data_IF_859505572101
#
_entry.id   IF_859505572101
#
_cell.length_a   1.000
_cell.length_b   1.000
_cell.length_c   1.000
_cell.angle_alpha   90.00
_cell.angle_beta   90.00
_cell.angle_gamma   90.00
#
_symmetry.space_group_name_H-M   'P 1'
#
loop_
_entity.id
_entity.type
_entity.pdbx_description
1 polymer ?
#
# COMPACT_ATOMS: atom_id res chain seq x y z
N UNK A 1 -65.17 20.27 -22.86
CA UNK A 1 -63.96 19.34 -21.71
C UNK A 1 -63.99 18.44 -21.97
N UNK A 2 -62.80 17.79 -22.41
CA UNK A 2 -62.31 16.26 -22.78
C UNK A 2 -62.03 16.06 -21.82
N UNK A 3 -62.40 14.52 -21.25
CA UNK A 3 -61.59 14.32 -19.99
C UNK A 3 -60.76 13.58 -19.99
N UNK A 4 -59.44 13.40 -20.09
CA UNK A 4 -58.50 12.61 -21.03
C UNK A 4 -58.61 11.17 -19.64
N UNK A 5 -59.06 9.56 -20.82
CA UNK A 5 -58.89 8.63 -20.03
C UNK A 5 -56.84 8.69 -19.66
N UNK A 6 -56.88 7.98 -18.19
CA UNK A 6 -55.61 7.69 -18.27
C UNK A 6 -55.19 6.28 -18.63
N UNK A 7 -53.91 6.04 -19.60
CA UNK A 7 -53.19 5.69 -20.20
C UNK A 7 -52.65 3.90 -19.35
N UNK A 8 -53.64 3.00 -19.73
CA UNK A 8 -53.67 1.88 -18.97
C UNK A 8 -52.57 1.37 -18.82
N UNK A 9 -51.66 1.22 -19.68
CA UNK A 9 -50.31 0.82 -19.82
C UNK A 9 -49.00 1.60 -19.03
N UNK A 10 -49.23 2.70 -19.05
CA UNK A 10 -48.45 3.31 -18.05
C UNK A 10 -48.58 3.50 -16.76
N UNK A 11 -49.58 3.13 -16.19
CA UNK A 11 -50.00 2.33 -14.57
C UNK A 11 -49.49 1.54 -14.53
N UNK A 12 -49.78 0.60 -15.51
CA UNK A 12 -48.94 -1.14 -14.76
C UNK A 12 -47.69 -0.81 -14.98
N UNK A 13 -46.94 -0.41 -16.07
CA UNK A 13 -45.42 -0.43 -16.13
C UNK A 13 -44.80 0.17 -14.90
N UNK A 14 -45.33 1.39 -14.16
CA UNK A 14 -44.82 2.25 -13.33
C UNK A 14 -45.51 1.51 -12.07
N UNK A 15 -46.54 0.31 -11.47
CA UNK A 15 -46.87 -0.27 -10.70
C UNK A 15 -45.66 -1.54 -10.46
N UNK A 16 -45.27 -1.99 -12.04
CA UNK A 16 -44.23 -3.81 -11.97
C UNK A 16 -42.88 -2.67 -11.68
N UNK A 17 -42.77 -1.76 -11.97
CA UNK A 17 -40.98 -1.11 -11.84
C UNK A 17 -41.15 -0.47 -10.05
N UNK A 18 -42.44 -0.22 -9.57
CA UNK A 18 -42.45 0.33 -7.82
C UNK A 18 -42.42 -1.22 -7.22
N UNK A 19 -42.83 -2.29 -7.53
CA UNK A 19 -42.92 -3.40 -7.31
C UNK A 19 -41.90 -4.40 -7.05
N UNK A 20 -41.26 -4.28 -8.24
CA UNK A 20 -39.26 -4.90 -8.61
C UNK A 20 -38.47 -3.76 -7.52
N UNK A 21 -38.75 -2.62 -7.25
CA UNK A 21 -37.37 -1.87 -6.04
C UNK A 21 -37.71 -2.41 -5.09
N UNK A 22 -39.64 -2.40 -4.69
CA UNK A 22 -39.68 -2.60 -3.04
C UNK A 22 -38.71 -3.94 -2.60
N UNK A 23 -39.15 -5.08 -3.25
CA UNK A 23 -38.19 -6.66 -3.85
C UNK A 23 -37.20 -6.34 -3.91
N UNK A 24 -36.06 -5.29 -4.39
CA UNK A 24 -34.76 -5.42 -4.34
C UNK A 24 -34.20 -4.98 -3.20
N UNK A 25 -34.99 -3.58 -2.40
CA UNK A 25 -34.79 -3.00 -1.26
C UNK A 25 -34.99 -4.05 0.42
N UNK A 26 -35.86 -5.01 -0.44
CA UNK A 26 -36.29 -5.86 0.61
C UNK A 26 -35.10 -7.14 1.35
N UNK A 27 -34.59 -7.55 -0.07
CA UNK A 27 -33.31 -8.40 -0.76
C UNK A 27 -31.75 -7.92 0.06
N UNK A 28 -31.94 -6.54 -0.12
CA UNK A 28 -30.60 -6.06 0.53
C UNK A 28 -30.97 -5.93 1.68
N UNK A 29 -32.02 -5.25 2.39
CA UNK A 29 -32.06 -5.24 3.71
C UNK A 29 -32.27 -6.59 4.53
N UNK A 30 -32.81 -7.83 4.05
CA UNK A 30 -33.15 -8.48 4.32
C UNK A 30 -31.34 -9.49 4.54
N UNK A 31 -30.62 -9.18 3.45
CA UNK A 31 -29.04 -9.75 3.33
C UNK A 31 -28.06 -9.44 4.25
N UNK A 32 -28.55 -7.89 3.95
CA UNK A 32 -27.14 -6.69 4.79
C UNK A 32 -27.80 -6.82 6.48
N UNK A 33 -28.80 -6.79 6.71
CA UNK A 33 -29.68 -6.06 7.90
C UNK A 33 -29.39 -7.32 9.14
N UNK A 34 -29.27 -8.35 8.38
CA UNK A 34 -29.15 -10.06 9.31
C UNK A 34 -27.55 -10.63 9.75
N UNK A 35 -27.10 -9.78 8.29
CA UNK A 35 -25.60 -10.21 8.70
C UNK A 35 -24.53 -8.62 9.59
N UNK A 36 -25.26 -7.39 9.29
CA UNK A 36 -24.45 -6.72 10.50
C UNK A 36 -25.00 -6.78 11.76
N UNK A 37 -26.19 -6.87 12.51
CA UNK A 37 -26.57 -7.35 13.99
C UNK A 37 -25.73 -7.97 14.83
N UNK A 38 -25.48 -9.26 13.83
CA UNK A 38 -24.67 -10.68 14.25
C UNK A 38 -23.03 -10.00 14.66
N UNK A 39 -22.84 -9.37 13.15
CA UNK A 39 -21.22 -9.16 13.37
C UNK A 39 -21.05 -7.52 14.47
N UNK A 40 -21.63 -6.98 14.45
CA UNK A 40 -21.83 -6.22 15.72
C UNK A 40 -22.14 -6.62 16.83
N UNK A 41 -22.52 -7.67 17.50
CA UNK A 41 -22.72 -8.31 18.49
C UNK A 41 -21.65 -9.05 19.16
N UNK A 42 -21.00 -9.65 17.83
CA UNK A 42 -19.39 -10.53 18.00
C UNK A 42 -18.64 -9.70 18.30
N UNK A 43 -18.36 -8.61 17.89
CA UNK A 43 -17.10 -7.62 17.89
C UNK A 43 -17.34 -7.09 19.34
N UNK A 44 -19.13 -6.80 19.63
CA UNK A 44 -18.66 -6.30 20.78
C UNK A 44 -18.63 -7.49 22.08
N UNK A 45 -18.67 -8.26 22.36
CA UNK A 45 -18.39 -9.77 22.98
C UNK A 45 -16.81 -9.58 22.90
N UNK A 46 -15.98 -9.66 21.59
CA UNK A 46 -14.26 -9.87 21.87
C UNK A 46 -13.96 -8.11 22.47
N UNK A 47 -14.71 -7.12 22.49
CA UNK A 47 -13.78 -5.88 22.59
C UNK A 47 -14.23 -6.09 24.61
N UNK A 48 -15.49 -7.15 24.76
CA UNK A 48 -15.29 -7.01 25.88
C UNK A 48 -14.36 -7.85 27.07
N UNK A 49 -14.13 -8.40 25.98
CA UNK A 49 -12.88 -10.00 26.51
C UNK A 49 -11.78 -8.93 26.62
N UNK A 50 -11.68 -8.59 25.75
CA UNK A 50 -9.95 -7.61 26.10
C UNK A 50 -9.84 -6.66 26.65
N UNK A 51 -10.95 -6.13 26.88
CA UNK A 51 -10.43 -5.13 28.01
C UNK A 51 -11.10 -5.21 29.33
N UNK A 52 -11.12 -6.59 29.76
CA UNK A 52 -10.91 -7.38 31.07
C UNK A 52 -9.72 -7.91 30.90
N UNK A 53 -8.90 -8.15 30.28
CA UNK A 53 -7.57 -8.68 30.67
C UNK A 53 -6.48 -7.96 30.82
N UNK A 54 -6.57 -6.20 30.17
CA UNK A 54 -5.63 -4.61 30.30
C UNK A 54 -5.95 -4.28 31.70
N UNK A 55 -5.97 -4.84 32.98
CA UNK A 55 -5.90 -4.19 33.73
C UNK A 55 -4.56 -4.62 35.18
N UNK A 56 -3.76 -4.22 34.66
CA UNK A 56 -2.55 -3.97 35.58
C UNK A 56 -1.32 -3.02 34.65
N UNK A 57 -1.07 -1.76 35.21
CA UNK A 57 -0.19 -0.83 34.89
C UNK A 57 1.48 -1.35 35.12
N UNK A 58 2.43 -2.75 34.73
CA UNK A 58 3.49 -2.46 34.77
C UNK A 58 4.59 -1.35 34.15
N UNK A 59 5.36 -0.89 34.88
CA UNK A 59 6.03 0.31 35.31
C UNK A 59 7.23 -0.45 35.28
N UNK A 60 8.02 -0.74 34.13
CA UNK A 60 9.38 -1.24 33.78
C UNK A 60 9.67 -0.73 32.42
N UNK A 61 11.01 0.34 32.43
CA UNK A 61 11.17 0.48 31.07
C UNK A 61 12.67 -0.30 31.37
N UNK A 62 13.06 -1.22 30.69
CA UNK A 62 14.25 -1.88 30.92
C UNK A 62 14.60 -3.19 30.17
N UNK A 63 15.21 -2.96 29.07
CA UNK A 63 15.72 -4.67 28.35
C UNK A 63 14.57 -5.12 28.27
N UNK A 64 15.06 -5.10 26.74
CA UNK A 64 14.18 -6.16 26.00
C UNK A 64 15.51 -7.22 25.85
N UNK A 65 14.64 -8.75 26.30
CA UNK A 65 16.01 -9.87 26.28
C UNK A 65 16.36 -10.08 25.07
N UNK A 66 17.90 -9.78 24.94
CA UNK A 66 18.36 -10.14 23.38
C UNK A 66 17.66 -10.89 22.50
N UNK A 67 17.03 -11.04 21.13
CA UNK A 67 16.31 -12.52 20.28
C UNK A 67 17.99 -12.81 19.83
N UNK A 68 17.69 -13.85 19.55
CA UNK A 68 18.60 -14.76 19.34
C UNK A 68 20.07 -14.37 18.42
N UNK A 69 21.03 -14.67 18.39
CA UNK A 69 22.17 -13.94 17.62
C UNK A 69 22.23 -14.27 16.01
N UNK A 70 20.51 -14.17 15.33
CA UNK A 70 21.06 -14.43 13.54
C UNK A 70 19.82 -13.84 12.96
N UNK A 71 20.23 -12.80 12.17
CA UNK A 71 18.99 -12.67 11.35
C UNK A 71 17.82 -13.26 10.84
N UNK A 72 16.65 -13.43 10.89
CA UNK A 72 15.47 -14.29 10.52
C UNK A 72 15.75 -14.60 9.22
N UNK A 73 15.75 -16.11 8.86
CA UNK A 73 15.48 -16.14 7.48
C UNK A 73 14.16 -15.43 6.73
N UNK A 74 13.35 -15.37 6.76
CA UNK A 74 12.89 -14.29 5.96
C UNK A 74 11.83 -13.13 6.99
N UNK A 75 11.24 -12.32 6.21
CA UNK A 75 10.36 -11.07 7.41
C UNK A 75 9.45 -10.35 6.22
N UNK A 76 8.65 -10.23 6.89
CA UNK A 76 7.59 -9.47 6.05
C UNK A 76 7.28 -8.00 6.19
N UNK A 77 7.63 -7.12 5.92
CA UNK A 77 7.84 -5.36 6.04
C UNK A 77 6.60 -4.84 5.47
N UNK A 78 5.61 -4.05 6.77
CA UNK A 78 4.42 -3.63 5.99
C UNK A 78 4.19 -1.97 6.79
N UNK A 79 3.88 -1.09 5.71
CA UNK A 79 3.59 0.01 6.27
C UNK A 79 2.08 -0.36 6.50
N UNK A 80 1.35 0.59 8.02
CA UNK A 80 0.45 0.42 8.37
C UNK A 80 -0.25 1.83 9.02
N UNK A 81 -1.62 1.79 9.20
CA UNK A 81 -2.25 3.08 9.60
C UNK A 81 -2.07 2.45 10.90
N UNK A 82 -3.26 3.26 11.89
CA UNK A 82 -3.59 2.64 13.31
C UNK A 82 -4.81 2.03 13.00
N UNK A 83 -5.35 2.91 11.79
CA UNK A 83 -6.73 1.59 11.99
C UNK A 83 -6.77 0.31 10.76
N UNK A 84 -5.62 -0.01 10.46
CA UNK A 84 -5.79 -1.17 9.57
C UNK A 84 -5.51 -2.17 10.70
N UNK A 85 -6.00 -3.41 10.35
CA UNK A 85 -6.37 -4.68 10.79
C UNK A 85 -4.72 -5.36 10.60
N UNK A 86 -3.95 -5.23 11.37
CA UNK A 86 -2.58 -6.43 10.42
C UNK A 86 -2.57 -7.49 11.68
N UNK A 87 -3.60 -7.88 12.54
CA UNK A 87 -3.44 -9.25 13.34
C UNK A 87 -3.50 -10.70 12.09
N UNK A 88 -3.91 -10.26 10.76
CA UNK A 88 -3.97 -11.19 9.74
C UNK A 88 -2.11 -11.80 9.45
N UNK A 89 -1.80 -10.68 9.41
CA UNK A 89 -0.14 -11.20 9.21
C UNK A 89 0.16 -12.49 10.06
N UNK A 90 -0.24 -12.68 11.59
CA UNK A 90 0.22 -13.55 12.62
C UNK A 90 -0.90 -14.75 12.39
N UNK A 91 -2.03 -14.31 11.68
CA UNK A 91 -2.64 -15.61 11.75
C UNK A 91 -2.85 -16.69 10.56
N UNK A 92 -2.71 -15.95 9.31
CA UNK A 92 -2.31 -16.46 8.27
C UNK A 92 -0.84 -17.26 7.91
N UNK A 93 0.25 -16.15 7.90
CA UNK A 93 1.75 -16.37 6.98
C UNK A 93 2.03 -17.36 8.44
N UNK A 94 3.25 -17.83 7.86
CA UNK A 94 4.20 -19.09 8.48
C UNK A 94 4.91 -18.74 10.14
N UNK A 95 4.66 -19.10 11.06
CA UNK A 95 4.98 -18.22 12.39
C UNK A 95 6.52 -17.95 12.39
N UNK A 96 7.40 -18.74 11.49
CA UNK A 96 8.94 -18.31 11.53
C UNK A 96 9.12 -16.97 10.70
N UNK A 97 8.30 -16.16 9.95
CA UNK A 97 8.27 -15.02 9.04
C UNK A 97 8.22 -14.54 10.54
N UNK A 98 9.38 -13.18 10.63
CA UNK A 98 9.41 -11.92 11.08
C UNK A 98 8.32 -11.35 11.08
N UNK A 99 7.69 -9.76 11.46
CA UNK A 99 6.80 -9.15 10.98
C UNK A 99 7.12 -7.73 11.62
N UNK A 100 7.83 -6.87 10.59
CA UNK A 100 8.02 -5.53 10.57
C UNK A 100 6.91 -5.13 10.55
N UNK A 101 5.98 -4.43 10.88
CA UNK A 101 4.79 -3.32 10.66
C UNK A 101 4.86 -2.28 11.02
N UNK A 102 5.21 -1.08 10.67
CA UNK A 102 5.29 0.57 10.79
C UNK A 102 3.75 1.24 10.97
N UNK A 103 3.65 1.64 11.80
CA UNK A 103 2.78 2.61 11.89
C UNK A 103 3.02 3.68 11.57
N UNK A 104 2.30 4.35 10.43
CA UNK A 104 2.87 5.69 9.77
C UNK A 104 2.04 6.86 10.49
N UNK A 105 0.93 6.55 10.50
CA UNK A 105 -0.08 8.01 10.34
C UNK A 105 -0.58 8.05 12.00
N UNK A 106 0.92 8.16 12.80
CA UNK A 106 0.62 8.65 14.07
C UNK A 106 2.40 8.71 14.89
N UNK A 107 2.24 10.19 15.42
CA UNK A 107 3.39 10.61 16.21
C UNK A 107 3.37 9.89 17.45
N UNK A 108 3.19 8.86 17.21
CA UNK A 108 2.88 8.03 18.80
C UNK A 108 3.94 7.09 18.90
N UNK A 109 4.90 7.70 20.08
CA UNK A 109 5.71 7.21 20.77
C UNK A 109 5.48 5.79 21.45
N UNK A 110 3.86 4.94 21.50
CA UNK A 110 4.07 3.76 21.81
C UNK A 110 4.09 2.90 20.44
N UNK A 111 4.20 3.44 19.11
CA UNK A 111 4.22 2.73 18.45
C UNK A 111 5.35 1.62 18.47
N UNK A 112 5.54 -0.12 18.16
CA UNK A 112 6.78 -0.31 18.24
C UNK A 112 7.45 -0.33 17.35
N UNK A 113 7.25 0.40 16.14
CA UNK A 113 7.88 0.47 15.06
C UNK A 113 6.95 1.75 13.99
N UNK A 114 7.82 2.73 14.11
CA UNK A 114 7.50 3.59 13.32
C UNK A 114 8.67 4.71 12.51
N UNK A 115 7.88 5.77 11.48
CA UNK A 115 8.46 6.06 10.47
C UNK A 115 9.35 7.31 10.70
N UNK A 116 10.76 8.02 10.65
CA UNK A 116 10.65 9.76 10.68
C UNK A 116 10.03 10.83 10.19
N UNK A 117 9.37 10.84 9.40
CA UNK A 117 8.34 11.72 9.01
C UNK A 117 7.40 10.81 7.96
N UNK A 118 5.96 10.95 8.10
CA UNK A 118 5.06 10.56 7.00
C UNK A 118 4.91 11.11 5.63
N UNK A 119 5.90 11.01 5.12
CA UNK A 119 6.32 11.58 3.58
C UNK A 119 6.30 10.20 2.55
N UNK A 120 5.83 10.13 1.73
CA UNK A 120 6.05 8.90 0.63
C UNK A 120 5.42 7.94 1.38
N UNK A 121 3.84 7.90 1.77
CA UNK A 121 3.66 6.78 2.40
C UNK A 121 4.15 5.41 2.23
N UNK A 122 4.20 4.21 2.24
CA UNK A 122 4.65 3.11 2.32
C UNK A 122 6.17 2.88 2.29
N UNK A 123 6.86 3.69 1.09
CA UNK A 123 7.94 4.13 0.45
C UNK A 123 8.69 4.60 1.70
N UNK A 124 8.68 5.17 2.80
CA UNK A 124 9.16 5.77 3.91
C UNK A 124 9.82 4.59 4.63
N UNK A 125 8.55 3.91 5.15
CA UNK A 125 8.53 2.42 5.92
C UNK A 125 9.28 2.17 5.27
N UNK A 126 9.70 1.45 4.07
CA UNK A 126 10.58 0.37 3.56
C UNK A 126 11.64 0.81 3.61
N UNK A 127 12.29 2.21 3.19
CA UNK A 127 13.43 3.07 3.18
C UNK A 127 14.32 2.96 4.88
N UNK A 128 13.03 3.24 5.73
CA UNK A 128 13.44 3.42 7.03
C UNK A 128 13.89 2.11 8.11
N UNK A 129 13.03 0.90 7.31
CA UNK A 129 13.21 -0.33 7.31
C UNK A 129 15.07 -0.77 6.89
N UNK A 130 15.01 -0.83 5.74
CA UNK A 130 16.11 -1.13 5.03
C UNK A 130 17.67 -0.12 5.76
N UNK A 131 17.27 0.91 6.07
CA UNK A 131 18.53 1.44 6.36
C UNK A 131 18.93 1.38 7.76
N UNK A 132 18.02 1.18 8.62
CA UNK A 132 18.10 1.11 10.37
C UNK A 132 18.24 -0.42 10.82
N UNK A 133 18.04 -1.20 10.00
CA UNK A 133 18.16 -2.71 9.90
C UNK A 133 19.19 -3.32 8.87
N UNK A 134 20.13 -2.59 8.44
CA UNK A 134 21.07 -2.58 7.35
C UNK A 134 22.17 -3.82 7.43
N UNK A 135 22.52 -3.74 8.60
CA UNK A 135 23.63 -4.85 9.53
C UNK A 135 23.25 -5.85 9.60
N UNK A 136 21.52 -6.50 9.75
CA UNK A 136 20.72 -7.12 10.23
C UNK A 136 19.86 -7.33 9.78
N UNK A 137 19.65 -7.41 8.54
CA UNK A 137 18.46 -7.59 7.76
C UNK A 137 18.10 -8.94 7.37
N UNK A 138 16.88 -8.98 7.51
CA UNK A 138 16.86 -10.92 7.01
C UNK A 138 17.28 -11.49 5.79
N UNK A 139 17.40 -12.72 5.73
CA UNK A 139 17.84 -13.21 4.62
C UNK A 139 16.91 -12.75 3.05
N UNK A 140 15.94 -12.99 2.97
CA UNK A 140 14.89 -12.35 2.70
C UNK A 140 13.56 -11.64 3.03
N UNK A 141 13.37 -10.78 2.61
CA UNK A 141 12.63 -9.23 2.51
C UNK A 141 10.72 -9.34 1.78
N UNK A 142 10.13 -9.51 2.68
CA UNK A 142 8.81 -9.38 1.86
C UNK A 142 8.14 -7.90 2.20
N UNK A 143 8.19 -7.18 0.97
CA UNK A 143 7.39 -5.72 1.25
C UNK A 143 6.11 -5.67 0.65
N UNK A 144 5.37 -5.27 1.93
CA UNK A 144 3.49 -5.75 1.47
C UNK A 144 2.98 -4.48 1.89
N UNK A 145 1.74 -4.38 0.99
CA UNK A 145 0.72 -3.69 1.86
C UNK A 145 0.20 -4.00 3.27
N UNK A 146 -0.62 -3.36 3.88
CA UNK A 146 -1.19 -3.81 5.80
C UNK A 146 -2.57 -4.36 4.82
N UNK A 147 -3.20 -4.02 3.98
CA UNK A 147 -4.74 -4.46 3.78
C UNK A 147 -4.48 -5.97 3.00
N UNK A 148 -5.07 -6.98 3.48
CA UNK A 148 -5.03 -8.02 2.95
C UNK A 148 -5.94 -8.59 2.22
N UNK A 149 -7.27 -7.88 1.41
CA UNK A 149 -7.85 -7.54 0.79
C UNK A 149 -7.59 -6.50 0.04
N UNK A 150 -7.49 -6.48 -1.62
CA UNK A 150 -6.94 -5.31 -2.04
C UNK A 150 -7.36 -5.95 -3.80
N UNK A 151 -7.14 -4.99 -4.41
CA UNK A 151 -7.42 -4.50 -5.69
C UNK A 151 -6.28 -4.95 -6.65
N UNK A 152 -4.75 -4.60 -6.23
CA UNK A 152 -4.09 -4.82 -6.22
C UNK A 152 -2.80 -5.92 -6.15
N UNK A 153 -3.91 -7.04 -5.48
CA UNK A 153 -3.79 -8.49 -4.96
C UNK A 153 -4.52 -9.10 -6.22
N UNK A 154 -3.37 -10.08 -6.75
CA UNK A 154 -3.90 -10.64 -7.99
C UNK A 154 -4.58 -12.08 -7.91
N UNK A 155 -4.40 -12.29 -7.03
CA UNK A 155 -5.58 -13.30 -6.48
C UNK A 155 -7.02 -12.59 -7.37
N UNK A 156 -7.81 -14.24 -7.71
CA UNK A 156 -9.32 -13.56 -7.94
C UNK A 156 -10.09 -13.31 -6.92
N UNK A 157 -9.69 -13.38 -5.92
CA UNK A 157 -10.87 -12.82 -4.79
C UNK A 157 -9.58 -12.00 -4.25
N UNK A 158 -8.82 -11.02 -4.55
CA UNK A 158 -8.09 -9.91 -4.07
C UNK A 158 -7.04 -10.19 -2.97
N UNK A 159 -7.07 -11.83 -2.50
CA UNK A 159 -6.81 -11.96 -0.94
C UNK A 159 -5.29 -11.99 -1.08
N UNK A 160 -4.38 -11.05 -0.37
CA UNK A 160 -2.92 -11.47 -0.14
C UNK A 160 -2.18 -13.06 0.44
N UNK A 161 -3.25 -13.41 1.23
CA UNK A 161 -3.05 -14.48 1.93
C UNK A 161 -2.70 -16.10 0.75
N UNK A 162 -2.91 -16.11 -0.44
CA UNK A 162 -2.23 -17.45 -1.35
C UNK A 162 -1.76 -16.81 -1.75
N UNK A 163 -0.91 -15.57 -2.09
CA UNK A 163 0.30 -15.14 -2.87
C UNK A 163 1.20 -15.36 -1.99
N UNK A 164 1.13 -14.91 -0.64
CA UNK A 164 2.19 -15.02 0.17
C UNK A 164 2.51 -16.17 1.07
N UNK A 165 1.51 -17.17 0.79
CA UNK A 165 1.79 -18.77 1.41
C UNK A 165 2.32 -19.21 0.44
N UNK A 166 2.07 -19.14 -0.72
CA UNK A 166 2.47 -19.71 -1.88
C UNK A 166 4.10 -19.06 -2.66
N UNK A 167 4.75 -18.01 -1.41
CA UNK A 167 6.04 -17.50 -2.49
C UNK A 167 6.65 -18.41 -2.71
N UNK A 168 7.54 -18.75 -3.62
CA UNK A 168 8.55 -19.30 -3.67
C UNK A 168 10.21 -18.90 -3.31
N UNK A 169 10.44 -19.00 -1.90
CA UNK A 169 11.46 -18.12 -1.19
C UNK A 169 12.91 -18.46 -2.60
N UNK A 170 12.76 -19.81 -2.81
CA UNK A 170 14.21 -20.30 -3.66
C UNK A 170 13.96 -19.65 -4.76
N UNK A 171 12.83 -19.35 -5.36
CA UNK A 171 13.24 -18.39 -6.84
C UNK A 171 13.42 -16.55 -6.47
N UNK A 172 13.21 -16.32 -5.42
CA UNK A 172 13.66 -15.41 -4.54
C UNK A 172 14.90 -14.74 -5.01
N UNK A 173 15.21 -16.09 -3.82
CA UNK A 173 16.92 -16.19 -3.42
C UNK A 173 17.63 -16.01 -5.19
N UNK A 174 17.46 -16.75 -5.88
CA UNK A 174 17.90 -17.07 -7.22
C UNK A 174 18.05 -15.41 -7.87
N UNK A 175 16.63 -14.98 -7.81
CA UNK A 175 16.92 -13.87 -8.95
C UNK A 175 17.07 -12.59 -7.76
N UNK A 176 17.25 -12.38 -6.56
CA UNK A 176 17.86 -11.67 -5.97
C UNK A 176 16.35 -10.59 -5.64
N UNK A 177 15.63 -10.04 -6.35
CA UNK A 177 14.91 -9.26 -6.62
C UNK A 177 13.38 -10.03 -7.36
N UNK A 178 12.01 -9.92 -6.53
CA UNK A 178 10.71 -10.19 -7.53
C UNK A 178 9.59 -9.56 -7.34
N UNK A 179 9.12 -9.14 -8.23
CA UNK A 179 7.73 -8.68 -8.02
C UNK A 179 6.66 -9.36 -7.31
N UNK A 180 5.32 -9.07 -6.48
CA UNK A 180 5.00 -9.75 -6.21
C UNK A 180 3.63 -9.95 -6.73
N UNK A 181 2.99 -9.11 -7.64
CA UNK A 181 2.42 -8.79 -9.22
C UNK A 181 2.76 -9.28 -10.33
N UNK A 182 2.02 -10.29 -11.16
CA UNK A 182 2.16 -10.67 -13.08
C UNK A 182 1.08 -10.09 -12.97
N UNK A 183 0.76 -9.06 -13.46
CA UNK A 183 -0.56 -8.24 -14.41
C UNK A 183 0.91 -7.69 -15.27
N UNK A 184 -0.10 -7.91 -16.92
CA UNK A 184 0.13 -6.85 -17.76
C UNK A 184 -0.47 -6.07 -17.85
N UNK A 185 -1.50 -5.54 -17.48
CA UNK A 185 -2.32 -3.93 -17.37
C UNK A 185 -1.83 -3.29 -17.41
N UNK A 186 -0.73 -2.95 -15.80
CA UNK A 186 -0.29 -1.62 -15.32
C UNK A 186 1.23 -1.81 -15.46
N UNK A 187 2.21 -1.11 -15.94
CA UNK A 187 3.29 -0.98 -15.99
C UNK A 187 4.12 -1.44 -16.96
N UNK A 188 3.85 -2.72 -17.92
CA UNK A 188 4.20 -2.95 -18.84
C UNK A 188 3.75 -3.52 -19.74
N UNK A 189 4.30 -3.58 -21.06
CA UNK A 189 6.03 -4.02 -21.24
C UNK A 189 6.87 -2.98 -21.26
N UNK A 190 6.08 -0.95 -21.36
CA UNK A 190 6.54 -0.21 -21.56
C UNK A 190 5.94 1.20 -20.91
N UNK A 191 5.53 0.79 -19.45
CA UNK A 191 5.55 1.76 -18.94
C UNK A 191 5.96 3.42 -19.12
N UNK A 192 6.74 3.59 -18.70
CA UNK A 192 7.82 4.95 -18.41
C UNK A 192 8.75 5.25 -19.50
N UNK A 193 8.55 5.59 -20.26
CA UNK A 193 9.88 6.38 -21.44
C UNK A 193 10.94 7.18 -20.71
N UNK A 194 12.00 7.12 -19.75
CA UNK A 194 12.10 8.47 -19.31
C UNK A 194 12.55 9.26 -19.70
N UNK A 195 13.13 9.55 -21.11
CA UNK A 195 13.95 10.33 -21.93
C UNK A 195 12.45 11.09 -22.46
N UNK A 196 11.74 10.87 -23.36
CA UNK A 196 10.62 11.20 -24.26
C UNK A 196 9.57 11.64 -23.53
N UNK A 197 9.30 10.60 -21.61
CA UNK A 197 7.96 11.63 -21.05
C UNK A 197 8.59 12.88 -20.13
N UNK A 198 9.59 13.10 -20.30
CA UNK A 198 10.59 13.91 -19.49
C UNK A 198 10.68 15.61 -20.72
N UNK A 199 10.45 15.18 -22.02
CA UNK A 199 10.91 15.85 -22.87
C UNK A 199 9.38 16.50 -23.20
N UNK A 200 8.11 15.73 -23.44
CA UNK A 200 6.53 15.95 -23.69
C UNK A 200 6.39 16.84 -22.00
N UNK A 201 6.97 16.48 -21.26
CA UNK A 201 6.36 17.34 -19.87
C UNK A 201 7.12 18.49 -20.13
N UNK A 202 8.00 18.56 -20.39
CA UNK A 202 8.88 20.71 -20.83
C UNK A 202 8.30 21.29 -21.43
N UNK A 203 7.06 20.53 -23.02
CA UNK A 203 7.03 20.89 -23.82
C UNK A 203 5.78 21.72 -23.58
N UNK A 204 4.72 20.62 -22.67
CA UNK A 204 3.64 21.08 -21.94
C UNK A 204 3.41 22.53 -21.39
N UNK A 205 4.88 22.64 -20.23
CA UNK A 205 5.27 24.10 -19.89
C UNK A 205 5.65 24.79 -20.20
N UNK A 206 5.75 24.89 -21.50
CA UNK A 206 6.52 25.96 -22.62
C UNK A 206 4.85 27.20 -23.10
N UNK A 207 3.75 26.35 -23.31
CA UNK A 207 2.81 27.47 -23.92
C UNK A 207 2.09 28.27 -22.84
N UNK A 208 3.04 29.62 -22.24
CA UNK A 208 3.03 30.73 -22.06
C UNK A 208 1.91 31.55 -22.70
N UNK A 209 0.69 30.87 -23.58
CA UNK A 209 -0.45 31.40 -24.20
C UNK A 209 -1.49 32.15 -23.77
N UNK A 210 -1.38 32.83 -23.15
CA UNK A 210 -2.30 33.88 -22.01
C UNK A 210 -2.87 33.78 -20.93
N UNK A 211 -2.93 34.69 -19.97
CA UNK A 211 -3.60 35.26 -19.25
C UNK A 211 -4.83 34.46 -18.40
N UNK A 212 -4.47 33.54 -18.74
CA UNK A 212 -5.95 32.63 -17.67
C UNK A 212 -5.28 31.71 -16.60
N UNK A 213 -6.06 31.92 -15.53
CA UNK A 213 -5.84 30.49 -14.40
C UNK A 213 -5.63 28.75 -15.16
N UNK A 214 -4.83 29.22 -15.95
CA UNK A 214 -4.66 27.56 -15.96
C UNK A 214 -4.15 26.22 -15.46
N UNK A 215 -5.21 25.59 -14.75
CA UNK A 215 -5.48 24.47 -13.99
C UNK A 215 -3.99 23.67 -14.23
N UNK A 216 -3.20 23.73 -12.91
CA UNK A 216 -1.82 23.15 -12.53
C UNK A 216 -1.95 21.88 -12.90
N UNK A 217 -1.24 21.39 -14.05
CA UNK A 217 -1.47 20.15 -14.65
C UNK A 217 -0.78 19.05 -13.81
N UNK A 218 -1.43 18.16 -13.14
CA UNK A 218 -0.69 17.22 -12.09
C UNK A 218 0.22 16.71 -12.30
N UNK A 219 1.47 16.34 -11.80
CA UNK A 219 2.67 16.09 -11.90
C UNK A 219 2.44 14.44 -11.86
N UNK A 220 2.82 13.91 -13.02
CA UNK A 220 2.46 11.90 -13.27
C UNK A 220 4.01 11.72 -12.75
N UNK A 221 3.88 10.53 -12.40
CA UNK A 221 5.18 9.40 -12.33
C UNK A 221 6.22 9.68 -13.19
N UNK A 222 5.85 9.45 -14.42
CA UNK A 222 6.18 9.36 -15.80
C UNK A 222 6.80 10.77 -15.98
N UNK A 223 6.30 11.85 -15.96
CA UNK A 223 6.93 13.06 -15.72
C UNK A 223 8.29 13.40 -15.15
N UNK A 224 8.41 12.60 -13.88
CA UNK A 224 9.63 13.24 -13.17
C UNK A 224 10.77 11.66 -12.39
N UNK A 225 9.83 10.53 -13.72
CA UNK A 225 11.10 9.90 -13.07
C UNK A 225 12.30 10.12 -13.39
N UNK A 226 12.55 10.58 -14.50
CA UNK A 226 14.07 11.16 -15.04
C UNK A 226 14.84 11.83 -13.88
N UNK A 227 14.35 12.83 -13.79
CA UNK A 227 14.52 13.71 -12.58
C UNK A 227 14.92 13.05 -11.23
N UNK A 228 13.99 12.43 -11.09
CA UNK A 228 13.98 11.99 -9.89
C UNK A 228 15.51 10.22 -9.98
N UNK A 229 15.63 9.69 -10.99
CA UNK A 229 16.45 8.90 -11.59
C UNK A 229 17.88 9.19 -10.91
N UNK A 230 17.87 10.17 -11.63
CA UNK A 230 19.14 10.69 -11.82
C UNK A 230 19.74 11.54 -10.61
N UNK A 231 18.72 12.09 -9.88
CA UNK A 231 19.04 12.31 -8.21
C UNK A 231 19.13 11.76 -7.20
N UNK A 232 18.46 10.14 -7.54
CA UNK A 232 18.77 9.31 -6.50
C UNK A 232 19.64 8.29 -6.74
N UNK A 233 20.14 8.15 -8.55
CA UNK A 233 21.21 7.10 -9.07
C UNK A 233 22.03 8.05 -9.85
N UNK A 234 23.06 8.81 -9.01
CA UNK A 234 24.14 10.04 -9.87
C UNK A 234 25.07 9.14 -10.56
N UNK A 235 24.91 9.54 -11.54
CA UNK A 235 26.21 8.58 -12.66
C UNK A 235 25.66 7.27 -12.71
N UNK A 236 24.43 6.65 -12.31
CA UNK A 236 24.18 5.82 -13.21
C UNK A 236 23.39 6.21 -14.86
N UNK A 237 23.59 5.65 -15.68
CA UNK A 237 22.22 5.73 -17.48
C UNK A 237 20.81 5.39 -16.50
N UNK A 238 20.46 6.87 -17.38
CA UNK A 238 18.70 6.61 -17.09
C UNK A 238 18.50 5.03 -17.96
N UNK A 239 17.49 4.25 -17.64
CA UNK A 239 16.84 3.20 -18.66
C UNK A 239 16.63 4.40 -19.96
N UNK A 240 16.57 3.53 -20.92
CA UNK A 240 15.27 3.95 -22.07
C UNK A 240 13.62 3.68 -21.52
N UNK A 241 13.42 2.45 -20.92
CA UNK A 241 12.28 2.18 -21.04
C UNK A 241 12.20 1.15 -19.42
N UNK A 242 11.35 1.61 -18.43
CA UNK A 242 11.01 1.16 -17.41
C UNK A 242 9.45 0.63 -17.18
N UNK A 243 9.55 -0.71 -17.16
CA UNK A 243 8.98 -1.91 -17.21
C UNK A 243 8.57 -2.52 -15.85
N UNK A 244 7.54 -2.18 -15.50
CA UNK A 244 7.22 -3.08 -13.65
C UNK A 244 6.24 -2.92 -13.56
N UNK A 245 5.29 -4.05 -12.92
CA UNK A 245 4.29 -4.07 -12.50
C UNK A 245 3.98 -3.10 -11.31
N UNK A 246 2.67 -2.32 -10.97
CA UNK A 246 2.52 -1.35 -10.01
C UNK A 246 2.56 -1.62 -8.30
N UNK A 247 2.60 -0.81 -7.69
CA UNK A 247 1.93 -1.40 -6.69
C UNK A 247 2.83 -2.09 -5.43
N UNK A 248 4.10 -1.36 -5.46
CA UNK A 248 4.84 -1.76 -4.50
C UNK A 248 4.80 -2.62 -3.77
N UNK A 249 4.63 -4.30 -3.93
CA UNK A 249 4.51 -5.29 -3.34
C UNK A 249 5.79 -6.03 -3.97
N UNK A 250 6.54 -6.60 -3.42
CA UNK A 250 8.16 -7.50 -3.79
C UNK A 250 8.68 -7.93 -2.47
N UNK A 251 9.30 -8.78 -3.20
CA UNK A 251 10.34 -9.61 -2.25
C UNK A 251 11.78 -9.84 -2.71
N UNK A 252 12.79 -9.37 -1.60
CA UNK A 252 14.23 -8.94 -1.96
C UNK A 252 14.98 -9.75 -1.22
N UNK A 253 16.45 -10.04 -1.61
CA UNK A 253 17.42 -10.64 -0.56
C UNK A 253 18.02 -9.45 -0.08
N UNK A 254 18.69 -10.04 1.12
CA UNK A 254 19.69 -8.89 1.80
C UNK A 254 21.13 -8.97 0.61
N UNK A 255 21.45 -9.86 -0.04
CA UNK A 255 22.65 -9.74 -1.52
C UNK A 255 21.91 -8.74 -1.80
N UNK A 256 20.83 -8.50 -2.96
CA UNK A 256 20.88 -7.41 -3.47
C UNK A 256 20.77 -6.65 -3.54
N UNK A 257 20.24 -5.66 -1.61
CA UNK A 257 20.13 -4.72 -1.29
C UNK A 257 21.75 -4.18 -0.76
N UNK A 258 22.33 -5.28 -0.43
CA UNK A 258 23.42 -4.80 -0.47
C UNK A 258 24.38 -4.85 -1.55
N UNK A 259 24.04 -4.60 -2.57
CA UNK A 259 25.05 -4.23 -3.47
C UNK A 259 24.90 -3.03 -3.76
N UNK A 260 24.34 -2.42 -3.22
CA UNK A 260 24.09 -0.73 -3.13
C UNK A 260 24.63 -0.24 -1.18
N UNK A 261 25.58 0.31 -1.10
CA UNK A 261 26.12 0.63 0.27
C UNK A 261 24.77 1.55 0.54
N UNK A 262 24.73 1.57 2.53
CA UNK A 262 23.84 2.35 2.76
C UNK A 262 23.94 3.83 2.55
N UNK A 263 25.30 4.24 2.17
CA UNK A 263 25.49 5.99 2.10
C UNK A 263 24.59 6.36 0.88
N UNK A 264 24.58 5.29 -0.52
CA UNK A 264 23.62 5.51 -1.25
C UNK A 264 22.34 5.56 -1.00
N UNK A 265 21.61 5.20 0.12
CA UNK A 265 20.09 5.13 0.37
C UNK A 265 19.93 5.49 1.21
N UNK A 266 21.05 7.03 2.24
CA UNK A 266 20.24 7.97 2.35
C UNK A 266 19.41 9.35 1.85
N UNK A 267 18.38 9.52 2.20
CA UNK A 267 17.64 10.82 1.09
C UNK A 267 18.75 11.67 1.18
N UNK A 268 18.77 11.91 0.01
CA UNK A 268 19.54 13.42 -0.43
C UNK A 268 19.11 14.34 1.16
N UNK A 269 19.72 15.64 1.21
CA UNK A 269 20.05 16.77 2.22
C UNK A 269 18.08 17.53 2.09
N UNK A 270 17.58 17.39 0.34
CA UNK A 270 16.77 18.24 -0.27
C UNK A 270 15.21 17.60 0.38
N UNK A 271 15.49 15.91 0.15
CA UNK A 271 14.38 15.07 0.48
C UNK A 271 13.32 15.67 1.80
N UNK A 272 14.12 15.46 2.61
CA UNK A 272 13.91 16.03 4.56
C UNK A 272 12.94 17.50 4.45
N UNK A 273 13.81 18.89 3.68
CA UNK A 273 13.84 19.85 3.63
C UNK A 273 12.87 20.59 2.68
N UNK A 274 11.66 20.01 1.82
CA UNK A 274 10.39 20.52 1.27
C UNK A 274 10.18 21.07 2.81
N UNK A 275 10.11 22.42 3.22
CA UNK A 275 9.85 22.88 4.56
C UNK A 275 9.59 24.49 3.43
N UNK A 276 7.98 24.63 3.16
CA UNK A 276 7.84 26.07 3.05
C UNK A 276 8.55 26.56 1.67
N UNK A 277 8.17 26.57 0.80
CA UNK A 277 7.41 27.47 -0.41
C UNK A 277 6.56 28.17 -0.67
N UNK A 278 6.21 29.52 0.45
CA UNK A 278 5.32 30.36 0.21
C UNK A 278 5.33 30.95 -0.67
N UNK A 279 3.97 31.19 -2.12
CA UNK A 279 4.24 32.05 -2.85
C UNK A 279 2.91 32.13 -3.12
#
# INVERSE_FOLDING_TARGET
>A
MSTGRPNLGRAILISFTLLCSFFLLLIYHGYYGADFESRVTAKVAEAATVLGQVASPSKDRGKQKPLQNSPPEVEIVAASRHADDTSWFQRHLPAEWSKRIYVVDVDDAQAPLTVPKNKGREAMAYLTHIVDSYDALADTMVFFHAARFAWHNDDPDYDAVPTLRRLRLDHVRRAGYVNLRCVWVIGCPDEIHPHLDAEEAAEDSSFDGGGGEEPKKETTTKAIYKRAFEELLPGTPVPDVVAVSCCSQFAVTRDTIRRRPPRGLRPLPGLASADGVDG
#
